data_IF_181310779757
#
_entry.id   IF_181310779757
#
_cell.length_a   1.000
_cell.length_b   1.000
_cell.length_c   1.000
_cell.angle_alpha   90.00
_cell.angle_beta   90.00
_cell.angle_gamma   90.00
#
_symmetry.space_group_name_H-M   'P 1'
#
loop_
_entity.id
_entity.type
_entity.pdbx_description
1 polymer ?
#
# COMPACT_ATOMS: atom_id res chain seq x y z
N UNK A 1 -20.12 -9.27 -12.05
CA UNK A 1 -20.68 -8.92 -10.89
C UNK A 1 -19.69 -7.94 -10.34
N UNK A 2 -19.94 -7.01 -10.50
CA UNK A 2 -18.76 -5.83 -10.12
C UNK A 2 -18.86 -5.65 -8.78
N UNK A 3 -17.55 -6.08 -8.38
CA UNK A 3 -17.29 -6.09 -6.59
C UNK A 3 -16.72 -4.93 -6.23
N UNK A 4 -16.78 -4.36 -6.78
CA UNK A 4 -15.66 -2.83 -6.85
C UNK A 4 -15.67 -2.30 -5.43
N UNK A 5 -17.11 -2.10 -4.86
CA UNK A 5 -16.72 -1.01 -3.67
C UNK A 5 -15.67 -1.47 -2.13
N UNK A 6 -16.08 -2.34 -2.55
CA UNK A 6 -15.02 -3.45 -1.08
C UNK A 6 -13.41 -3.20 -1.20
N UNK A 7 -13.06 -3.57 -2.49
CA UNK A 7 -11.39 -3.17 -2.86
C UNK A 7 -10.85 -1.81 -2.94
N UNK A 8 -11.28 -0.53 -3.18
CA UNK A 8 -11.35 0.47 -3.55
C UNK A 8 -11.43 0.89 -1.80
N UNK A 9 -12.74 0.26 -1.05
CA UNK A 9 -12.26 0.56 0.46
C UNK A 9 -10.90 0.07 1.10
N UNK A 10 -10.78 -1.12 0.70
CA UNK A 10 -9.85 -1.91 1.69
C UNK A 10 -8.16 -1.37 1.16
N UNK A 11 -8.22 -0.75 0.06
CA UNK A 11 -7.13 -0.01 -1.09
C UNK A 11 -6.70 1.06 -0.61
N UNK A 12 -7.76 2.41 0.24
CA UNK A 12 -7.96 3.27 0.62
C UNK A 12 -7.27 3.15 1.94
N UNK A 13 -8.05 2.45 2.77
CA UNK A 13 -7.94 1.83 4.06
C UNK A 13 -6.62 1.29 4.29
N UNK A 14 -5.97 0.43 3.64
CA UNK A 14 -4.36 0.20 4.30
C UNK A 14 -3.47 1.39 3.35
N UNK A 15 -3.58 1.85 2.35
CA UNK A 15 -2.49 3.14 1.68
C UNK A 15 -2.31 4.11 3.16
N UNK A 16 -3.80 4.07 3.76
CA UNK A 16 -4.19 5.47 4.49
C UNK A 16 -3.23 4.89 5.83
N UNK A 17 -3.80 3.78 6.15
CA UNK A 17 -2.73 3.23 7.76
C UNK A 17 -1.55 3.21 7.05
N UNK A 18 -0.74 3.10 6.15
CA UNK A 18 0.56 2.41 5.91
C UNK A 18 1.29 4.26 5.64
N UNK A 19 0.57 4.88 4.73
CA UNK A 19 0.76 6.42 5.10
C UNK A 19 0.61 7.16 6.47
N UNK A 20 0.11 6.77 7.29
CA UNK A 20 0.09 7.25 8.81
C UNK A 20 0.89 6.17 9.57
N UNK A 21 1.43 5.08 9.41
CA UNK A 21 2.40 4.27 10.27
C UNK A 21 3.72 5.24 9.40
N UNK A 22 4.01 5.19 8.00
CA UNK A 22 4.98 5.89 7.75
C UNK A 22 4.79 7.65 8.63
N UNK A 23 4.25 8.06 8.29
CA UNK A 23 4.24 9.85 9.38
C UNK A 23 4.86 9.69 10.78
N UNK A 24 4.05 8.91 11.52
CA UNK A 24 4.25 8.19 12.43
C UNK A 24 5.42 7.78 13.14
N UNK A 25 6.25 7.07 12.02
CA UNK A 25 8.02 6.50 11.96
C UNK A 25 9.22 7.21 11.57
N UNK A 26 8.64 8.01 10.56
CA UNK A 26 9.43 8.96 10.22
C UNK A 26 9.46 10.32 10.93
N UNK A 27 8.78 10.71 11.55
CA UNK A 27 8.18 12.11 11.93
C UNK A 27 8.55 13.34 10.82
N UNK A 28 8.64 13.33 9.84
CA UNK A 28 9.00 14.29 8.37
C UNK A 28 7.66 15.05 8.74
N UNK A 29 8.10 15.97 9.25
CA UNK A 29 7.23 17.32 8.34
C UNK A 29 5.54 17.09 6.89
N UNK A 30 4.99 17.86 7.12
CA UNK A 30 3.73 17.96 6.00
C UNK A 30 3.96 17.45 4.69
N UNK A 31 5.60 17.40 4.36
CA UNK A 31 5.76 17.09 2.88
C UNK A 31 6.37 15.27 2.63
N UNK A 32 7.09 14.76 3.75
CA UNK A 32 6.93 13.55 4.07
C UNK A 32 5.97 12.62 4.10
N UNK A 33 4.88 13.70 4.62
CA UNK A 33 3.66 12.62 5.17
C UNK A 33 2.65 12.74 3.82
N UNK A 34 2.47 13.46 2.67
CA UNK A 34 1.67 13.39 1.37
C UNK A 34 3.00 12.31 0.67
N UNK A 35 4.56 12.46 0.49
CA UNK A 35 5.28 11.56 -0.51
C UNK A 35 5.15 10.29 0.34
N UNK A 36 5.29 9.92 1.72
CA UNK A 36 4.79 8.81 1.99
C UNK A 36 3.56 8.26 2.06
N UNK A 37 2.36 8.93 1.82
CA UNK A 37 0.91 8.72 1.44
C UNK A 37 0.93 8.36 -0.45
N UNK A 38 1.45 9.06 -0.94
CA UNK A 38 1.50 8.74 -2.32
C UNK A 38 2.43 7.05 -2.82
N UNK A 39 3.41 6.90 -1.77
CA UNK A 39 3.98 5.84 -1.90
C UNK A 39 3.39 4.56 -1.70
N UNK A 40 2.56 5.15 -0.44
CA UNK A 40 1.71 3.86 -0.31
C UNK A 40 0.44 3.55 -0.64
N UNK A 41 0.05 4.64 -1.48
CA UNK A 41 -0.80 4.37 -2.80
C UNK A 41 -0.24 3.51 -3.60
N UNK A 42 0.85 4.19 -4.23
CA UNK A 42 1.32 3.07 -5.74
C UNK A 42 1.83 1.98 -4.84
N UNK A 43 2.26 1.35 -3.90
CA UNK A 43 2.82 0.28 -3.84
C UNK A 43 1.50 -0.66 -2.87
N UNK A 44 0.50 -0.04 -2.16
CA UNK A 44 -0.63 -0.98 -2.31
C UNK A 44 -1.37 -1.20 -4.13
N UNK A 45 -1.58 -0.41 -4.66
CA UNK A 45 -1.53 -0.44 -6.22
C UNK A 45 -0.96 -1.42 -7.08
N UNK A 46 0.36 -1.47 -6.87
CA UNK A 46 1.06 -2.33 -7.54
C UNK A 46 1.01 -3.75 -7.14
N UNK A 47 0.56 -3.41 -5.62
CA UNK A 47 0.54 -5.07 -4.96
C UNK A 47 -0.60 -5.70 -5.81
N UNK A 48 -1.53 -4.93 -5.18
CA UNK A 48 -2.96 -5.53 -5.95
C UNK A 48 -3.18 -5.62 -7.58
N UNK A 49 -2.07 -5.27 -8.55
CA UNK A 49 -2.34 -5.85 -9.63
C UNK A 49 -1.36 -7.28 -9.84
N UNK A 50 -0.33 -7.25 -9.04
CA UNK A 50 1.10 -7.71 -9.16
C UNK A 50 0.32 -9.74 -8.25
N UNK A 51 -0.26 -9.51 -7.25
CA UNK A 51 -1.32 -10.50 -6.71
C UNK A 51 -1.76 -10.88 -7.83
N UNK A 52 -2.97 -9.86 -8.39
CA UNK A 52 -3.88 -10.79 -9.51
C UNK A 52 -2.81 -11.17 -10.53
N UNK A 53 -1.66 -11.30 -10.89
CA UNK A 53 -0.75 -11.32 -11.76
C UNK A 53 -0.13 -12.85 -11.30
N UNK A 54 0.18 -13.06 -10.34
CA UNK A 54 1.03 -13.97 -9.84
C UNK A 54 0.09 -15.32 -9.42
N UNK A 55 -1.72 -15.32 -9.00
CA UNK A 55 -2.49 -15.70 -8.73
C UNK A 55 -2.52 -16.69 -7.39
N UNK A 56 -1.61 -16.30 -6.59
CA UNK A 56 -1.18 -16.70 -5.34
C UNK A 56 -1.93 -16.56 -4.05
N UNK A 57 -2.94 -17.29 -4.00
CA UNK A 57 -4.02 -17.52 -3.37
C UNK A 57 -4.37 -17.61 -1.79
N UNK A 58 -2.73 -17.63 -1.18
CA UNK A 58 -3.14 -18.29 -0.02
C UNK A 58 -3.26 -17.54 0.95
N UNK A 59 -3.21 -16.21 1.14
CA UNK A 59 -3.64 -14.86 2.10
C UNK A 59 -4.52 -14.08 1.21
N UNK A 60 -5.77 -14.53 0.62
CA UNK A 60 -6.25 -13.32 -0.19
C UNK A 60 -7.55 -13.08 0.60
N UNK A 61 -8.34 -11.80 1.25
CA UNK A 61 -9.12 -11.38 1.67
C UNK A 61 -10.08 -11.13 0.72
N UNK A 62 -10.84 -12.39 0.51
CA UNK A 62 -11.93 -12.11 -0.77
C UNK A 62 -10.82 -12.64 -2.05
N UNK A 63 -10.81 -10.95 -2.63
CA UNK A 63 -10.45 -10.87 -4.02
C UNK A 63 -9.46 -9.40 -3.61
N UNK A 64 -9.09 -9.27 -2.64
CA UNK A 64 -7.92 -8.49 -2.04
C UNK A 64 -6.51 -9.45 -1.72
N UNK A 65 -4.91 -9.10 -2.58
CA UNK A 65 -3.86 -10.10 -2.46
C UNK A 65 -3.42 -9.01 -1.06
N UNK A 66 -3.51 -9.51 -0.42
CA UNK A 66 -2.91 -8.92 1.14
C UNK A 66 -1.67 -8.77 1.25
N UNK A 67 -0.44 -9.69 1.02
CA UNK A 67 0.45 -9.94 1.14
C UNK A 67 1.31 -9.33 0.27
N UNK A 68 0.68 -9.47 -0.96
CA UNK A 68 1.91 -8.89 -1.87
C UNK A 68 1.29 -7.17 -1.95
N UNK A 69 -0.13 -6.86 -1.68
CA UNK A 69 0.49 -5.23 -1.21
C UNK A 69 1.08 -4.71 -0.17
N UNK A 70 1.06 -5.13 0.67
CA UNK A 70 1.60 -5.30 2.11
C UNK A 70 3.19 -4.90 2.03
N UNK A 71 3.74 -6.02 0.99
CA UNK A 71 5.04 -5.92 0.71
C UNK A 71 5.50 -4.88 -0.21
N UNK A 72 4.46 -5.03 -0.95
CA UNK A 72 5.46 -3.60 -2.24
C UNK A 72 5.23 -2.21 -1.69
N UNK A 73 3.93 -2.07 -0.72
CA UNK A 73 3.38 -1.19 -0.09
C UNK A 73 5.03 -0.57 0.83
N UNK A 74 5.11 -1.64 1.65
CA UNK A 74 6.37 -1.39 2.75
C UNK A 74 7.66 -1.31 1.83
N UNK A 75 7.94 -2.21 0.42
CA UNK A 75 9.17 -1.61 -0.18
C UNK A 75 9.35 -0.33 -0.70
N UNK A 76 8.36 -0.05 -1.09
CA UNK A 76 7.88 1.49 -1.36
C UNK A 76 8.14 2.27 -0.25
N UNK A 77 7.37 2.31 0.92
CA UNK A 77 8.34 3.32 1.73
C UNK A 77 9.65 2.79 2.31
N UNK A 78 9.96 1.92 2.22
CA UNK A 78 11.70 1.78 2.46
C UNK A 78 12.08 2.32 1.57
N UNK A 79 12.23 2.46 0.40
CA UNK A 79 12.59 3.53 -0.70
C UNK A 79 12.65 5.10 -0.42
N UNK A 80 11.25 5.15 -0.54
CA UNK A 80 11.24 6.65 -0.18
C UNK A 80 11.96 7.21 1.22
N UNK A 81 12.20 6.86 2.08
CA UNK A 81 12.86 5.94 3.35
C UNK A 81 14.33 6.49 2.97
N UNK A 82 15.14 5.83 2.35
CA UNK A 82 16.15 5.57 1.86
C UNK A 82 16.75 6.52 0.77
N UNK A 83 15.76 7.22 -0.31
CA UNK A 83 16.11 8.35 -0.43
C UNK A 83 15.43 9.50 0.26
N UNK A 84 15.36 9.28 1.23
CA UNK A 84 15.56 10.52 2.17
C UNK A 84 14.62 11.99 1.98
N UNK A 85 13.36 11.46 0.88
CA UNK A 85 12.86 12.96 1.09
C UNK A 85 12.01 13.12 1.32
#
# INVERSE_FOLDING_TARGET
MYRIPVDLFLLLAFATLYAGLYAVLTGRGYRGLAVGWLASVIGTALGYGLGHLLGLRFLWLGSFPVPEATLLAWLLLLIVYRLRI
#
